data_IF_366261296779
#
_entry.id   IF_366261296779
#
_cell.length_a   1.000
_cell.length_b   1.000
_cell.length_c   1.000
_cell.angle_alpha   90.00
_cell.angle_beta   90.00
_cell.angle_gamma   90.00
#
_symmetry.space_group_name_H-M   'P 1'
#
loop_
_entity.id
_entity.type
_entity.pdbx_description
1 polymer ?
#
# COMPACT_ATOMS: atom_id res chain seq x y z
N UNK A 1 5.44 1.32 34.97
CA UNK A 1 4.42 1.11 35.89
C UNK A 1 3.38 0.22 35.83
N UNK A 2 3.75 -0.68 36.84
CA UNK A 2 2.62 -1.96 36.71
C UNK A 2 0.92 -1.46 37.21
N UNK A 3 0.54 -2.16 36.17
CA UNK A 3 -0.74 -1.42 36.58
C UNK A 3 -1.71 -2.36 38.30
N UNK A 4 -2.33 -1.90 38.59
CA UNK A 4 -2.25 -2.67 39.90
C UNK A 4 -3.35 -3.41 39.69
N UNK A 5 -3.29 -4.88 39.97
CA UNK A 5 -4.56 -5.76 40.32
C UNK A 5 -6.24 -5.24 40.26
N UNK A 6 -6.02 -4.82 41.36
CA UNK A 6 -7.39 -4.20 41.94
C UNK A 6 -7.76 -3.68 40.15
N UNK A 7 -6.96 -2.23 39.79
CA UNK A 7 -7.57 -1.69 38.54
C UNK A 7 -8.03 -2.42 37.41
N UNK A 8 -7.21 -3.50 37.50
CA UNK A 8 -7.42 -4.38 36.04
C UNK A 8 -8.28 -5.55 36.61
N UNK A 9 -8.67 -5.69 38.01
CA UNK A 9 -10.04 -6.00 38.03
C UNK A 9 -11.44 -5.23 38.09
N UNK A 10 -11.39 -4.36 38.39
CA UNK A 10 -12.30 -3.35 38.04
C UNK A 10 -12.96 -3.08 36.61
N UNK A 11 -11.89 -3.15 36.02
CA UNK A 11 -11.70 -3.03 34.06
C UNK A 11 -12.77 -4.32 33.75
N UNK A 12 -11.89 -4.87 34.43
CA UNK A 12 -12.36 -6.40 33.76
C UNK A 12 -14.25 -6.96 34.54
N UNK A 13 -14.23 -6.60 35.44
CA UNK A 13 -15.46 -6.73 36.39
C UNK A 13 -16.47 -6.01 35.11
N UNK A 14 -16.19 -4.43 35.10
CA UNK A 14 -17.35 -3.89 34.48
C UNK A 14 -17.44 -3.86 32.94
N UNK A 15 -16.46 -4.47 32.13
CA UNK A 15 -16.57 -4.92 30.76
C UNK A 15 -17.75 -6.45 30.97
N UNK A 16 -17.08 -7.46 31.41
CA UNK A 16 -17.61 -8.39 32.00
C UNK A 16 -19.40 -8.51 32.09
N UNK A 17 -19.72 -7.52 33.12
CA UNK A 17 -20.78 -6.95 33.54
C UNK A 17 -21.65 -6.37 32.25
N UNK A 18 -21.33 -5.38 31.35
CA UNK A 18 -21.84 -4.74 30.78
C UNK A 18 -22.10 -5.72 28.91
N UNK A 19 -21.06 -6.93 29.91
CA UNK A 19 -21.81 -7.51 28.50
C UNK A 19 -22.69 -8.94 28.60
N UNK A 20 -23.22 -8.77 30.07
CA UNK A 20 -24.29 -9.36 30.49
C UNK A 20 -23.90 -10.51 30.95
N UNK A 21 -22.64 -10.87 31.58
CA UNK A 21 -22.16 -11.50 32.61
C UNK A 21 -22.23 -11.34 34.04
N UNK A 22 -22.84 -12.62 34.78
CA UNK A 22 -23.04 -11.97 36.95
C UNK A 22 -21.63 -12.53 37.16
N UNK A 23 -21.24 -11.92 37.57
CA UNK A 23 -20.29 -12.37 38.99
C UNK A 23 -20.94 -13.16 39.73
N UNK A 24 -20.51 -14.33 40.07
CA UNK A 24 -20.17 -15.33 41.07
C UNK A 24 -19.64 -15.20 42.23
N UNK A 25 -18.44 -15.20 42.24
CA UNK A 25 -17.14 -14.88 43.44
C UNK A 25 -15.89 -14.08 42.87
N UNK A 26 -15.63 -13.72 43.57
CA UNK A 26 -13.98 -13.37 43.73
C UNK A 26 -13.09 -13.57 44.75
N UNK A 27 -11.83 -14.02 44.36
CA UNK A 27 -11.21 -14.34 45.57
C UNK A 27 -9.39 -13.61 45.35
N UNK A 28 -9.36 -12.63 46.49
CA UNK A 28 -7.76 -11.78 46.53
C UNK A 28 -6.89 -13.23 46.97
N UNK A 29 -6.03 -13.36 46.17
CA UNK A 29 -4.83 -14.34 46.97
C UNK A 29 -3.76 -13.37 46.94
N UNK A 30 -3.05 -14.11 47.78
CA UNK A 30 -1.56 -13.23 47.59
C UNK A 30 -0.40 -12.97 46.51
N UNK A 31 -0.63 -13.83 45.60
CA UNK A 31 -0.15 -13.49 44.08
C UNK A 31 -0.78 -13.27 43.01
N UNK A 32 -2.86 -13.18 43.12
CA UNK A 32 -3.23 -13.49 42.41
C UNK A 32 -5.21 -12.79 42.61
N UNK A 33 -5.84 -12.15 41.85
CA UNK A 33 -7.03 -12.45 42.16
C UNK A 33 -8.05 -13.11 41.28
N UNK A 34 -8.60 -14.10 41.58
CA UNK A 34 -9.40 -14.96 40.43
C UNK A 34 -10.98 -14.29 40.45
N UNK A 35 -11.85 -14.22 39.36
CA UNK A 35 -12.96 -13.74 39.06
C UNK A 35 -13.65 -14.63 38.31
N UNK A 36 -15.61 -15.48 39.22
CA UNK A 36 -16.24 -16.56 38.59
C UNK A 36 -16.80 -15.64 38.25
N UNK A 37 -17.86 -15.60 36.64
CA UNK A 37 -18.41 -15.10 35.86
C UNK A 37 -19.47 -16.66 35.94
N UNK A 38 -20.77 -15.95 35.33
CA UNK A 38 -21.90 -17.10 34.63
C UNK A 38 -22.18 -16.01 33.64
N UNK A 39 -21.94 -16.42 32.17
CA UNK A 39 -22.53 -16.21 30.97
C UNK A 39 -23.48 -16.73 30.10
N UNK A 40 -24.65 -16.82 29.82
CA UNK A 40 -25.49 -17.59 29.05
C UNK A 40 -25.12 -19.09 29.06
N UNK A 41 -25.49 -19.55 30.57
CA UNK A 41 -25.17 -20.77 30.92
C UNK A 41 -23.86 -21.47 31.24
N UNK A 42 -23.00 -20.80 30.64
CA UNK A 42 -21.30 -20.95 30.94
C UNK A 42 -20.80 -20.56 31.76
N UNK A 43 -19.58 -21.17 32.71
CA UNK A 43 -18.85 -20.74 33.66
C UNK A 43 -17.41 -19.80 32.89
N UNK A 44 -17.35 -19.08 33.40
CA UNK A 44 -16.12 -18.53 33.30
C UNK A 44 -14.96 -18.04 34.51
N UNK A 45 -14.17 -18.59 34.33
CA UNK A 45 -12.87 -17.93 35.67
C UNK A 45 -11.83 -17.53 34.90
N UNK A 46 -11.75 -15.86 35.49
CA UNK A 46 -10.77 -14.73 35.14
C UNK A 46 -9.75 -15.16 36.37
N UNK A 47 -8.63 -15.51 35.98
CA UNK A 47 -7.08 -14.80 36.63
C UNK A 47 -6.33 -14.34 36.67
N UNK A 48 -6.18 -13.15 37.45
CA UNK A 48 -5.13 -11.96 36.97
C UNK A 48 -4.07 -11.45 38.10
N UNK A 49 -2.58 -12.23 37.72
CA UNK A 49 -1.95 -12.51 38.12
C UNK A 49 -0.83 -11.71 37.18
N UNK A 50 0.34 -10.67 38.16
CA UNK A 50 1.58 -10.41 37.71
C UNK A 50 2.60 -11.51 37.06
N UNK A 51 2.71 -11.21 36.23
CA UNK A 51 3.72 -11.82 35.27
C UNK A 51 4.80 -11.41 34.86
N UNK A 52 5.86 -12.18 35.37
CA UNK A 52 7.45 -11.63 35.46
C UNK A 52 7.60 -11.76 34.17
N UNK A 53 7.36 -12.81 33.23
CA UNK A 53 7.86 -12.26 31.99
C UNK A 53 7.12 -10.97 31.58
N UNK A 54 7.95 -9.92 30.79
CA UNK A 54 7.57 -8.63 30.49
C UNK A 54 6.42 -8.82 28.90
N UNK A 55 4.93 -8.69 28.91
CA UNK A 55 4.13 -9.09 27.79
C UNK A 55 5.05 -8.49 26.85
N UNK A 56 5.97 -9.27 26.09
CA UNK A 56 6.40 -9.10 24.69
C UNK A 56 5.11 -8.52 23.95
N UNK A 57 4.42 -7.08 24.29
CA UNK A 57 3.88 -6.66 22.62
C UNK A 57 4.72 -7.50 21.49
N UNK A 58 3.46 -8.08 20.70
CA UNK A 58 3.10 -8.58 19.72
C UNK A 58 3.59 -7.34 18.92
N UNK A 59 4.84 -7.26 18.33
CA UNK A 59 5.39 -5.90 17.54
C UNK A 59 4.06 -5.98 16.23
N UNK A 60 3.81 -4.81 16.56
CA UNK A 60 2.66 -4.40 15.49
C UNK A 60 3.03 -4.95 14.06
N UNK A 61 2.62 -5.75 13.16
CA UNK A 61 3.13 -6.15 12.04
C UNK A 61 3.46 -5.58 10.95
N UNK A 62 4.44 -4.72 10.40
CA UNK A 62 4.69 -3.56 9.49
C UNK A 62 4.54 -4.49 8.15
N UNK A 63 3.75 -3.99 7.86
CA UNK A 63 3.74 -3.45 5.83
C UNK A 63 3.76 -2.93 5.00
N UNK A 64 4.33 -3.62 3.53
CA UNK A 64 4.92 -2.96 2.77
C UNK A 64 4.81 -3.16 1.21
N UNK A 65 3.71 -2.78 0.06
CA UNK A 65 3.61 -2.71 -0.84
C UNK A 65 4.50 -1.84 -1.70
N UNK A 66 5.23 -2.72 -2.73
CA UNK A 66 6.32 -1.88 -3.68
C UNK A 66 5.54 -2.12 -4.92
N UNK A 67 5.64 -1.13 -5.60
CA UNK A 67 5.55 -0.83 -6.93
C UNK A 67 6.95 -0.38 -7.85
N UNK A 68 7.06 -1.42 -9.20
CA UNK A 68 7.92 -0.69 -9.87
C UNK A 68 7.28 -0.20 -11.17
N UNK A 69 8.06 1.04 -11.39
CA UNK A 69 7.51 1.74 -12.46
C UNK A 69 8.34 1.51 -13.90
N UNK A 70 7.74 2.18 -14.87
CA UNK A 70 8.50 1.81 -16.04
C UNK A 70 8.70 0.93 -16.88
N UNK A 71 8.12 -0.68 -16.70
CA UNK A 71 7.86 -1.83 -17.73
C UNK A 71 7.61 -1.14 -18.97
N UNK A 72 7.51 -2.72 -19.93
CA UNK A 72 7.01 -1.91 -21.35
C UNK A 72 8.05 -2.16 -22.30
N UNK A 73 9.20 -1.50 -21.81
CA UNK A 73 10.49 -1.13 -23.07
C UNK A 73 11.23 -2.75 -22.24
N UNK A 74 11.80 -3.28 -21.56
CA UNK A 74 12.31 -4.06 -20.93
C UNK A 74 12.67 -6.10 -21.30
N UNK A 75 13.00 -6.28 -21.89
CA UNK A 75 13.48 -7.60 -22.45
C UNK A 75 14.26 -7.93 -22.35
N UNK A 76 14.64 -9.34 -22.16
CA UNK A 76 15.92 -10.23 -22.10
C UNK A 76 16.26 -10.91 -20.53
N UNK A 77 17.72 -10.63 -19.90
CA UNK A 77 17.71 -11.57 -18.49
C UNK A 77 17.37 -10.77 -17.82
N UNK A 78 17.31 -8.94 -18.01
CA UNK A 78 17.26 -7.82 -17.28
C UNK A 78 15.87 -8.45 -16.49
N UNK A 79 14.78 -8.12 -17.86
CA UNK A 79 13.32 -8.22 -17.29
C UNK A 79 12.84 -9.65 -16.31
N UNK A 80 13.89 -10.93 -16.90
CA UNK A 80 13.97 -12.15 -15.99
C UNK A 80 13.98 -11.71 -15.14
N UNK A 81 15.23 -11.04 -14.21
CA UNK A 81 15.70 -10.98 -13.05
C UNK A 81 14.69 -10.25 -12.52
N UNK A 82 13.76 -9.38 -12.93
CA UNK A 82 12.86 -8.92 -11.99
C UNK A 82 11.44 -9.64 -11.76
N UNK A 83 10.99 -10.42 -12.92
CA UNK A 83 10.24 -11.40 -12.77
C UNK A 83 10.90 -12.48 -11.40
N UNK A 84 12.05 -12.66 -11.27
CA UNK A 84 12.71 -13.44 -9.77
C UNK A 84 12.44 -12.52 -8.65
N UNK A 85 12.11 -11.58 -8.79
CA UNK A 85 11.60 -10.91 -7.19
C UNK A 85 10.36 -11.54 -6.93
N UNK A 86 10.01 -11.15 -5.30
CA UNK A 86 9.15 -11.71 -5.02
C UNK A 86 7.62 -11.01 -5.43
N UNK A 87 6.84 -12.10 -5.52
CA UNK A 87 5.33 -12.19 -6.27
C UNK A 87 4.51 -10.78 -5.81
N UNK A 88 4.67 -10.42 -4.77
CA UNK A 88 4.03 -9.13 -4.01
C UNK A 88 3.91 -7.87 -4.62
N UNK A 89 5.40 -8.16 -4.96
CA UNK A 89 5.98 -6.65 -5.83
C UNK A 89 5.05 -6.66 -7.10
N UNK A 90 4.10 -5.37 -6.90
CA UNK A 90 3.23 -4.66 -8.62
C UNK A 90 4.24 -4.15 -9.18
N UNK A 91 4.23 -4.57 -10.81
CA UNK A 91 4.49 -4.18 -11.89
C UNK A 91 3.76 -2.89 -12.64
N UNK A 92 4.20 -1.71 -12.71
CA UNK A 92 3.71 -0.58 -13.40
C UNK A 92 4.61 -0.44 -14.79
N UNK A 93 3.62 -0.70 -15.75
CA UNK A 93 3.81 -0.47 -17.34
C UNK A 93 3.12 0.04 -17.90
N UNK A 94 4.18 1.10 -19.24
CA UNK A 94 3.49 2.12 -20.26
C UNK A 94 2.72 1.34 -20.75
N UNK A 95 1.74 2.17 -21.73
CA UNK A 95 0.44 0.96 -22.57
C UNK A 95 1.18 0.76 -23.80
N UNK A 96 2.17 1.80 -24.48
CA UNK A 96 2.22 1.86 -25.74
C UNK A 96 3.71 1.62 -25.69
N UNK A 97 4.32 0.85 -25.24
CA UNK A 97 5.84 0.20 -25.13
C UNK A 97 5.64 -1.54 -25.65
N UNK A 98 6.66 -1.69 -26.97
CA UNK A 98 7.16 -2.80 -27.50
C UNK A 98 6.54 -4.16 -26.78
N UNK A 99 6.96 -4.10 -25.35
CA UNK A 99 7.14 -5.61 -24.57
C UNK A 99 5.62 -5.61 -23.64
N UNK A 100 4.98 -4.10 -23.50
CA UNK A 100 3.94 -4.20 -22.52
C UNK A 100 2.75 -5.36 -22.52
N UNK A 101 2.18 -5.70 -23.76
CA UNK A 101 1.40 -6.53 -23.44
C UNK A 101 1.84 -7.81 -22.85
N UNK A 102 3.40 -8.50 -23.47
CA UNK A 102 3.91 -9.52 -23.34
C UNK A 102 4.32 -9.64 -21.67
N UNK A 103 4.61 -8.03 -20.93
CA UNK A 103 4.82 -8.06 -19.78
C UNK A 103 4.00 -8.45 -18.72
N UNK A 104 2.56 -7.39 -19.24
CA UNK A 104 1.24 -7.84 -18.49
C UNK A 104 0.70 -9.20 -18.53
N UNK A 105 0.98 -10.17 -19.97
CA UNK A 105 0.53 -11.37 -19.71
C UNK A 105 1.41 -11.91 -18.93
N UNK A 106 2.99 -12.15 -19.25
CA UNK A 106 3.26 -13.02 -18.38
C UNK A 106 3.59 -12.82 -16.36
N UNK A 107 3.55 -11.13 -16.46
CA UNK A 107 3.39 -11.13 -14.61
C UNK A 107 1.62 -11.68 -13.97
N UNK A 108 0.43 -11.56 -15.32
CA UNK A 108 -0.89 -12.15 -14.45
C UNK A 108 -0.41 -13.79 -14.92
N UNK A 109 0.07 -13.99 -15.53
CA UNK A 109 0.32 -15.97 -15.27
C UNK A 109 1.07 -16.22 -14.01
N UNK A 110 1.99 -15.42 -13.49
CA UNK A 110 2.93 -15.61 -12.33
C UNK A 110 1.88 -15.21 -11.14
N UNK A 111 0.83 -14.57 -11.42
CA UNK A 111 -0.56 -14.28 -10.27
C UNK A 111 0.38 -12.78 -9.66
N UNK A 112 1.49 -11.87 -10.31
CA UNK A 112 1.55 -10.91 -10.02
C UNK A 112 0.80 -9.81 -10.69
N UNK A 113 0.14 -8.79 -9.53
CA UNK A 113 -0.24 -7.65 -9.64
C UNK A 113 0.18 -6.85 -10.89
N UNK A 114 -0.65 -5.95 -12.27
CA UNK A 114 -0.11 -4.95 -12.48
C UNK A 114 -0.97 -3.60 -12.76
N UNK A 115 0.06 -2.58 -12.83
CA UNK A 115 -0.83 -1.30 -13.45
C UNK A 115 -0.66 -1.00 -14.56
N UNK A 116 -0.96 0.10 -15.00
CA UNK A 116 -0.99 0.64 -16.38
C UNK A 116 -0.02 1.94 -16.00
N UNK A 117 1.10 2.24 -16.54
CA UNK A 117 1.80 3.46 -15.82
C UNK A 117 1.18 4.76 -17.29
N UNK A 118 0.43 5.42 -16.79
CA UNK A 118 -0.14 6.34 -17.70
C UNK A 118 0.62 8.13 -17.71
N UNK A 119 1.34 7.99 -18.62
CA UNK A 119 1.95 9.26 -19.41
C UNK A 119 1.10 10.72 -19.09
N UNK A 120 1.40 11.64 -18.03
CA UNK A 120 0.60 12.66 -17.59
C UNK A 120 1.72 14.09 -17.75
N UNK A 121 1.04 15.03 -17.78
CA UNK A 121 1.83 16.31 -18.50
C UNK A 121 2.94 16.78 -17.10
N UNK A 122 4.09 17.22 -17.03
CA UNK A 122 4.69 17.48 -16.30
C UNK A 122 4.56 19.23 -16.56
N UNK A 123 4.98 19.66 -15.18
CA UNK A 123 5.24 21.17 -15.53
C UNK A 123 6.03 21.80 -16.50
N UNK A 124 6.79 20.90 -17.01
CA UNK A 124 7.76 21.70 -17.84
C UNK A 124 7.52 21.19 -19.45
N UNK A 125 6.28 20.54 -19.67
CA UNK A 125 6.13 20.00 -20.86
C UNK A 125 6.05 21.31 -21.89
N UNK A 126 6.55 21.31 -23.12
CA UNK A 126 6.95 20.37 -23.46
C UNK A 126 8.47 19.86 -23.75
N UNK A 127 9.29 20.35 -23.02
CA UNK A 127 10.73 20.51 -22.90
C UNK A 127 11.16 19.25 -22.56
N UNK A 128 10.37 18.67 -21.08
CA UNK A 128 10.06 17.37 -20.46
C UNK A 128 8.85 16.69 -21.29
N UNK A 129 9.53 15.88 -21.72
CA UNK A 129 8.12 14.53 -22.40
C UNK A 129 7.71 13.18 -21.62
N UNK A 130 6.77 13.20 -21.65
CA UNK A 130 6.05 12.17 -20.12
C UNK A 130 5.91 10.87 -21.40
N UNK A 131 6.49 10.92 -22.74
CA UNK A 131 6.18 9.86 -23.51
C UNK A 131 5.01 9.86 -24.32
N UNK A 132 4.50 8.83 -24.95
CA UNK A 132 3.17 8.32 -25.54
C UNK A 132 2.22 8.82 -24.94
N UNK A 133 1.07 9.45 -25.74
CA UNK A 133 -0.47 9.78 -25.66
C UNK A 133 -0.59 10.25 -24.55
N UNK A 134 -0.03 11.01 -23.86
CA UNK A 134 0.06 11.54 -22.23
C UNK A 134 -1.29 12.29 -22.19
N UNK A 135 -1.81 12.31 -20.75
CA UNK A 135 -2.75 13.23 -20.44
C UNK A 135 -2.44 14.42 -20.48
N UNK A 136 -3.08 15.45 -20.68
CA UNK A 136 -2.44 16.91 -21.18
C UNK A 136 -3.84 17.82 -20.49
N UNK A 137 -3.30 18.44 -19.90
CA UNK A 137 -4.30 19.33 -19.09
C UNK A 137 -4.90 20.53 -19.88
N UNK A 138 -4.81 20.82 -21.20
CA UNK A 138 -5.70 20.91 -22.39
C UNK A 138 -6.67 20.07 -22.71
N UNK A 139 -6.82 18.87 -22.57
CA UNK A 139 -7.52 17.74 -23.03
C UNK A 139 -9.21 17.76 -22.84
N UNK A 140 -10.13 17.66 -23.83
CA UNK A 140 -11.57 18.09 -23.13
C UNK A 140 -11.69 16.62 -22.23
N UNK A 141 -12.63 16.67 -21.32
CA UNK A 141 -13.41 15.18 -20.90
C UNK A 141 -13.04 14.09 -21.91
N UNK A 142 -14.17 14.26 -23.15
CA UNK A 142 -14.14 13.46 -24.32
C UNK A 142 -12.57 12.67 -24.69
N UNK A 143 -11.72 13.64 -24.63
CA UNK A 143 -10.49 12.54 -25.09
C UNK A 143 -9.43 11.97 -24.02
N UNK A 144 -9.78 11.96 -22.97
CA UNK A 144 -8.93 11.88 -21.26
C UNK A 144 -9.64 10.53 -21.72
N UNK A 145 -11.09 10.33 -21.27
CA UNK A 145 -11.76 9.03 -21.26
C UNK A 145 -11.82 8.33 -22.14
N UNK A 146 -11.62 8.87 -23.42
CA UNK A 146 -11.12 8.00 -24.38
C UNK A 146 -9.54 7.44 -24.57
N UNK A 147 -8.95 8.33 -23.64
CA UNK A 147 -7.61 8.02 -23.80
C UNK A 147 -7.45 6.58 -22.42
N UNK A 148 -8.12 6.92 -21.53
CA UNK A 148 -7.64 5.98 -20.60
C UNK A 148 -8.54 4.51 -20.73
N UNK A 149 -9.92 5.13 -21.38
CA UNK A 149 -10.14 3.65 -21.87
C UNK A 149 -10.01 3.07 -22.77
N UNK A 150 -9.31 3.32 -23.42
CA UNK A 150 -8.01 2.88 -24.67
C UNK A 150 -6.83 2.01 -23.99
N UNK A 151 -6.45 2.54 -23.38
CA UNK A 151 -5.49 2.23 -22.36
C UNK A 151 -5.97 0.47 -21.77
N UNK A 152 -6.96 0.72 -20.96
CA UNK A 152 -7.47 -0.25 -20.06
C UNK A 152 -7.84 -1.32 -21.01
N UNK A 153 -8.14 -1.17 -21.95
CA UNK A 153 -8.92 -2.13 -23.35
C UNK A 153 -7.66 -2.95 -23.88
N UNK A 154 -6.32 -2.32 -24.08
CA UNK A 154 -5.26 -2.96 -24.36
C UNK A 154 -4.50 -3.85 -23.30
N UNK A 155 -4.78 -3.45 -21.93
CA UNK A 155 -4.22 -3.67 -21.05
C UNK A 155 -5.10 -4.46 -20.42
N UNK A 156 -6.21 -5.01 -19.93
CA UNK A 156 -7.55 -5.62 -19.61
C UNK A 156 -6.78 -6.39 -18.31
N UNK A 157 -5.94 -7.23 -17.86
CA UNK A 157 -5.22 -7.56 -17.07
C UNK A 157 -5.00 -6.74 -15.96
N UNK A 158 -4.53 -5.15 -16.13
CA UNK A 158 -3.85 -4.30 -14.76
C UNK A 158 -5.24 -3.58 -13.88
N UNK A 159 -4.84 -3.89 -12.90
CA UNK A 159 -6.06 -3.53 -11.79
C UNK A 159 -6.63 -1.98 -11.87
N UNK A 160 -5.54 -1.45 -11.83
CA UNK A 160 -5.94 0.23 -12.52
C UNK A 160 -4.66 0.68 -13.13
N UNK A 161 -4.40 2.04 -12.95
CA UNK A 161 -3.81 2.53 -13.44
C UNK A 161 -2.47 3.84 -11.72
N UNK A 162 -1.70 3.86 -12.63
CA UNK A 162 -0.67 4.87 -12.03
C UNK A 162 -0.31 6.18 -12.91
N UNK A 163 0.07 7.07 -12.21
CA UNK A 163 0.58 8.42 -13.16
C UNK A 163 2.31 8.59 -13.29
N UNK A 164 3.10 8.55 -14.42
CA UNK A 164 3.99 8.43 -15.29
C UNK A 164 4.22 10.00 -15.31
N UNK A 165 5.28 10.87 -14.44
CA UNK A 165 5.75 12.09 -14.49
C UNK A 165 4.30 12.64 -13.72
N UNK A 166 3.42 13.93 -14.77
CA UNK A 166 2.30 14.57 -14.09
C UNK A 166 2.21 15.55 -12.88
N UNK A 167 3.69 16.24 -13.16
CA UNK A 167 3.84 17.05 -11.70
C UNK A 167 2.65 18.19 -12.03
N UNK A 168 2.17 18.55 -13.52
CA UNK A 168 1.23 19.62 -13.52
C UNK A 168 -0.25 18.82 -13.47
N UNK A 169 -0.48 17.54 -14.10
CA UNK A 169 -2.07 16.97 -14.33
C UNK A 169 -2.36 16.70 -13.30
N UNK A 170 -1.72 16.07 -12.44
CA UNK A 170 -2.01 15.72 -11.43
C UNK A 170 -2.41 16.71 -10.38
N UNK A 171 -2.18 17.96 -10.51
CA UNK A 171 -2.59 19.36 -9.22
C UNK A 171 -4.27 20.08 -10.23
N UNK A 172 -4.54 19.33 -11.54
CA UNK A 172 -5.66 20.01 -11.88
C UNK A 172 -7.08 19.08 -11.79
N UNK A 173 -8.03 19.63 -10.90
CA UNK A 173 -8.92 18.89 -10.37
C UNK A 173 -9.89 18.48 -11.45
N UNK A 174 -10.31 19.33 -12.61
CA UNK A 174 -11.23 18.52 -13.77
C UNK A 174 -10.15 17.45 -14.77
N UNK A 175 -9.00 17.36 -14.49
CA UNK A 175 -8.39 16.58 -15.69
C UNK A 175 -8.26 15.09 -14.72
N UNK A 176 -8.02 14.82 -13.70
CA UNK A 176 -8.26 14.01 -12.71
C UNK A 176 -9.48 13.93 -12.48
N UNK A 177 -10.64 14.73 -12.75
CA UNK A 177 -11.80 14.07 -12.20
C UNK A 177 -12.26 13.19 -13.55
N UNK A 178 -11.48 13.71 -15.02
CA UNK A 178 -12.36 12.61 -16.08
C UNK A 178 -11.19 11.81 -15.95
N UNK A 179 -10.24 11.79 -15.19
CA UNK A 179 -9.70 10.56 -15.13
C UNK A 179 -10.17 9.18 -14.07
N UNK A 180 -10.78 9.65 -13.18
CA UNK A 180 -11.16 9.05 -12.43
C UNK A 180 -12.04 8.48 -12.33
N UNK A 181 -13.52 9.21 -13.50
CA UNK A 181 -14.26 8.96 -14.28
C UNK A 181 -14.11 7.54 -15.18
N UNK A 182 -13.02 7.39 -16.37
CA UNK A 182 -13.05 6.38 -16.73
C UNK A 182 -12.96 4.97 -15.60
N UNK A 183 -11.90 5.50 -14.59
CA UNK A 183 -11.64 4.48 -14.00
C UNK A 183 -12.69 3.71 -13.21
N UNK A 184 -13.98 4.37 -12.58
CA UNK A 184 -14.97 4.10 -12.15
C UNK A 184 -15.88 3.53 -13.04
N UNK A 185 -16.25 3.59 -14.07
CA UNK A 185 -16.74 2.81 -15.11
C UNK A 185 -16.52 1.71 -15.42
N UNK A 186 -15.02 1.62 -15.44
CA UNK A 186 -14.07 0.64 -15.35
C UNK A 186 -14.00 -0.68 -13.96
N UNK A 187 -14.33 -0.37 -13.26
CA UNK A 187 -14.06 -0.60 -11.96
C UNK A 187 -12.40 -0.94 -11.44
N UNK A 188 -11.81 -0.20 -12.05
CA UNK A 188 -10.06 0.11 -11.88
C UNK A 188 -9.99 1.06 -10.30
N UNK A 189 -8.68 1.10 -10.18
CA UNK A 189 -8.00 1.36 -8.92
C UNK A 189 -7.19 2.48 -9.50
N UNK A 190 -6.88 3.42 -8.86
CA UNK A 190 -5.78 4.37 -8.88
C UNK A 190 -4.46 4.73 -8.00
N UNK A 191 -3.47 4.84 -8.48
CA UNK A 191 -2.28 5.25 -7.58
C UNK A 191 -2.13 6.49 -7.56
N UNK A 192 -1.95 7.16 -7.16
CA UNK A 192 -1.78 8.84 -6.79
C UNK A 192 0.49 8.45 -7.02
N UNK A 193 1.00 8.08 -7.56
CA UNK A 193 2.57 8.43 -7.65
C UNK A 193 3.61 9.44 -6.81
N UNK A 194 2.54 10.71 -6.73
CA UNK A 194 3.08 11.53 -5.84
C UNK A 194 4.20 12.59 -6.06
N UNK A 195 4.33 12.71 -7.50
CA UNK A 195 5.15 13.49 -8.64
C UNK A 195 5.45 14.65 -8.28
N UNK A 196 4.11 15.24 -7.59
CA UNK A 196 3.92 16.55 -6.83
C UNK A 196 3.76 16.70 -5.28
N UNK A 197 3.82 17.43 -4.81
CA UNK A 197 3.86 17.71 -3.34
C UNK A 197 2.42 17.94 -3.58
N UNK A 198 1.78 18.97 -4.19
CA UNK A 198 0.29 19.52 -4.30
C UNK A 198 -0.57 18.58 -5.27
N UNK A 199 0.11 17.62 -5.98
CA UNK A 199 -1.28 16.86 -6.31
C UNK A 199 -2.32 16.70 -5.84
N UNK A 200 -3.28 16.52 -6.33
CA UNK A 200 -4.96 16.41 -5.76
C UNK A 200 -5.21 15.29 -6.19
N UNK A 201 -4.86 14.63 -7.15
CA UNK A 201 -5.27 13.27 -7.97
C UNK A 201 -6.11 11.90 -6.79
N UNK A 202 -4.89 12.31 -5.57
CA UNK A 202 -5.62 10.96 -4.38
C UNK A 202 -6.98 11.29 -3.79
N UNK A 203 -7.50 12.93 -3.58
CA UNK A 203 -8.36 13.33 -3.34
C UNK A 203 -9.42 13.47 -3.96
N UNK A 204 -9.67 13.79 -5.27
CA UNK A 204 -10.54 13.55 -6.42
C UNK A 204 -10.95 12.43 -6.56
N UNK A 205 -9.53 11.12 -6.39
CA UNK A 205 -10.31 9.42 -6.64
C UNK A 205 -11.48 9.48 -5.50
N UNK A 206 -10.89 9.68 -4.28
CA UNK A 206 -11.45 9.30 -3.01
C UNK A 206 -13.09 10.13 -3.14
N UNK A 207 -13.75 11.53 -3.94
CA UNK A 207 -14.21 12.19 -4.16
C UNK A 207 -15.40 11.30 -5.22
N UNK A 208 -15.20 10.81 -6.08
CA UNK A 208 -14.80 10.26 -7.03
C UNK A 208 -15.12 8.66 -6.60
N UNK A 209 -15.38 7.80 -5.84
CA UNK A 209 -15.61 6.60 -5.39
C UNK A 209 -14.46 5.87 -5.93
N UNK A 210 -13.31 6.16 -6.57
CA UNK A 210 -12.38 5.01 -6.88
C UNK A 210 -11.57 5.00 -6.08
N UNK A 211 -11.50 3.38 -5.81
CA UNK A 211 -10.57 2.79 -5.06
C UNK A 211 -8.72 3.69 -5.22
N UNK A 212 -8.10 4.03 -4.21
CA UNK A 212 -7.28 5.03 -4.37
C UNK A 212 -6.04 4.41 -3.43
N UNK A 213 -4.86 4.86 -4.22
CA UNK A 213 -3.61 4.77 -2.91
C UNK A 213 -2.93 5.90 -3.51
N UNK A 214 -1.85 6.17 -2.32
CA UNK A 214 -0.71 7.37 -2.55
C UNK A 214 0.24 6.88 -2.41
N UNK A 215 1.19 7.18 -3.23
CA UNK A 215 2.92 6.76 -2.59
C UNK A 215 3.61 7.44 -1.71
N UNK A 216 4.14 7.19 -0.75
CA UNK A 216 4.96 7.67 0.64
C UNK A 216 6.46 7.91 0.85
N UNK A 217 6.65 6.69 -0.12
CA UNK A 217 8.18 7.09 -0.86
C UNK A 217 8.43 6.37 -2.06
N UNK A 218 10.00 7.31 -2.94
CA UNK A 218 10.52 6.87 -4.22
C UNK A 218 11.75 5.95 -2.97
N UNK A 219 12.05 4.92 -3.87
CA UNK A 219 13.54 3.89 -3.12
C UNK A 219 14.85 4.21 -3.92
N UNK A 220 14.58 4.78 -4.94
CA UNK A 220 15.33 4.75 -5.58
C UNK A 220 16.28 6.65 -5.95
N UNK A 221 15.87 7.12 -5.01
CA UNK A 221 16.04 8.39 -5.02
C UNK A 221 16.45 9.24 -4.00
N UNK A 222 17.66 10.03 -3.93
CA UNK A 222 17.87 10.78 -4.53
C UNK A 222 19.24 10.26 -5.43
N UNK A 223 19.43 9.07 -5.07
CA UNK A 223 20.56 8.12 -5.68
C UNK A 223 20.40 6.56 -4.97
N UNK A 224 21.53 6.05 -5.64
CA UNK A 224 21.37 4.41 -4.61
C UNK A 224 22.34 4.15 -4.13
N UNK A 225 23.04 5.08 -3.29
CA UNK A 225 24.13 4.97 -2.51
C UNK A 225 23.61 3.98 -1.41
N UNK A 226 24.37 3.63 -0.37
CA UNK A 226 24.10 2.93 0.51
C UNK A 226 23.54 3.74 1.60
N UNK A 227 23.83 4.67 1.69
CA UNK A 227 23.69 5.63 2.56
C UNK A 227 22.20 6.28 2.58
N UNK A 228 22.05 6.40 0.86
CA UNK A 228 20.51 6.69 0.70
C UNK A 228 19.46 5.16 1.03
N UNK A 229 19.98 4.23 0.64
CA UNK A 229 19.34 2.80 0.80
C UNK A 229 19.24 2.81 2.33
N UNK A 230 19.53 3.17 3.73
CA UNK A 230 19.81 3.07 4.87
C UNK A 230 19.30 3.86 5.28
N UNK A 231 19.33 5.42 4.43
CA UNK A 231 17.75 6.36 4.92
C UNK A 231 16.49 5.93 4.62
N UNK A 232 16.23 5.51 3.56
CA UNK A 232 15.08 5.12 3.03
C UNK A 232 14.17 4.02 3.91
N UNK A 233 15.23 2.72 4.44
CA UNK A 233 14.91 1.90 5.49
C UNK A 233 14.53 2.71 6.81
N UNK A 234 15.35 3.29 7.56
CA UNK A 234 14.53 4.28 8.34
C UNK A 234 13.52 4.89 8.05
N UNK A 235 13.28 5.48 6.91
CA UNK A 235 12.04 6.58 6.66
C UNK A 235 11.13 5.51 6.52
N UNK A 236 10.86 4.57 5.84
CA UNK A 236 9.68 3.01 6.21
C UNK A 236 9.79 2.83 7.71
N UNK A 237 10.67 2.69 8.44
CA UNK A 237 10.38 2.53 9.90
C UNK A 237 9.79 3.12 10.99
N UNK A 238 10.53 4.34 10.67
CA UNK A 238 9.27 5.83 10.96
C UNK A 238 8.07 5.86 10.49
N UNK A 239 7.80 5.56 9.22
CA UNK A 239 6.46 5.89 8.33
C UNK A 239 5.41 4.20 9.56
N UNK A 240 5.99 3.53 9.54
CA UNK A 240 5.91 2.07 10.06
C UNK A 240 4.57 2.41 11.79
N UNK A 241 5.19 3.16 12.15
CA UNK A 241 4.97 3.56 13.39
C UNK A 241 3.67 4.60 13.68
N UNK A 242 3.09 5.47 11.94
CA UNK A 242 2.11 6.09 12.16
C UNK A 242 0.68 5.26 11.04
N UNK A 243 1.23 4.30 10.39
CA UNK A 243 0.66 3.87 9.35
C UNK A 243 0.53 2.17 9.28
N UNK A 244 -0.82 2.02 9.36
CA UNK A 244 -0.70 0.18 8.93
C UNK A 244 -0.16 -0.45 8.19
N UNK A 245 0.45 0.64 6.91
CA UNK A 245 1.25 -0.12 5.45
C UNK A 245 1.53 1.41 5.20
N UNK A 246 2.60 0.89 4.37
CA UNK A 246 3.45 2.24 3.26
C UNK A 246 3.53 1.05 1.64
N UNK A 247 3.14 2.51 1.13
CA UNK A 247 3.42 2.33 -0.26
C UNK A 247 4.55 2.71 -0.77
N UNK A 248 5.35 2.35 -1.52
CA UNK A 248 6.74 2.40 -1.89
C UNK A 248 6.78 2.39 -3.83
N UNK A 249 7.72 3.31 -4.46
CA UNK A 249 7.78 3.47 -5.79
C UNK A 249 9.58 3.39 -5.94
N UNK A 250 9.61 2.47 -6.90
CA UNK A 250 11.01 2.58 -7.46
C UNK A 250 10.88 2.80 -9.17
N UNK A 251 11.88 2.09 -9.94
CA UNK A 251 11.58 2.00 -11.21
C UNK A 251 12.61 0.97 -11.75
N UNK A 252 12.22 0.25 -13.62
CA UNK A 252 13.17 -0.79 -13.31
C UNK A 252 14.36 -0.42 -14.83
N UNK A 253 14.78 0.52 -14.68
CA UNK A 253 15.79 0.89 -15.39
C UNK A 253 16.96 0.39 -16.08
N UNK A 254 17.74 -0.51 -15.14
CA UNK A 254 19.04 -1.14 -14.76
C UNK A 254 19.29 -1.78 -13.68
N UNK A 255 20.38 -2.39 -14.00
CA UNK A 255 20.27 -4.02 -12.63
C UNK A 255 21.28 -3.29 -11.76
N UNK A 256 21.46 -2.34 -11.77
CA UNK A 256 22.06 -1.57 -10.56
C UNK A 256 20.77 -1.02 -9.57
N UNK A 257 19.41 -0.63 -10.25
CA UNK A 257 18.02 -0.23 -9.42
C UNK A 257 17.78 -1.73 -9.02
N UNK A 258 17.81 -2.80 -9.63
CA UNK A 258 17.32 -4.44 -9.38
C UNK A 258 18.36 -4.47 -7.76
N UNK A 259 19.53 -4.47 -8.07
CA UNK A 259 20.72 -5.02 -6.63
C UNK A 259 19.95 -3.96 -5.72
N UNK A 260 19.76 -2.66 -5.87
CA UNK A 260 19.29 -1.50 -4.39
C UNK A 260 17.94 -2.12 -4.26
N UNK A 261 17.19 -2.32 -5.35
CA UNK A 261 15.28 -2.74 -4.18
C UNK A 261 15.45 -3.83 -3.85
N UNK A 262 16.75 -5.65 -4.22
CA UNK A 262 16.77 -6.35 -3.49
C UNK A 262 17.45 -6.29 -1.98
N UNK A 263 18.48 -5.32 -2.27
CA UNK A 263 19.13 -4.83 -0.52
C UNK A 263 18.24 -4.07 0.01
N UNK A 264 17.27 -3.53 -0.33
CA UNK A 264 16.05 -2.84 0.43
C UNK A 264 15.31 -3.66 0.90
N UNK A 265 14.76 -5.06 0.24
CA UNK A 265 13.96 -5.74 0.51
C UNK A 265 14.40 -6.49 1.97
N UNK A 266 15.76 -6.96 1.42
CA UNK A 266 16.57 -8.05 2.37
C UNK A 266 16.59 -6.62 4.05
N UNK A 267 16.73 -5.46 3.90
CA UNK A 267 16.89 -4.79 5.11
C UNK A 267 15.70 -4.38 5.48
N UNK A 268 14.50 -4.14 4.78
CA UNK A 268 13.05 -3.98 5.74
C UNK A 268 12.57 -5.26 6.19
N UNK A 269 13.00 -6.58 5.62
CA UNK A 269 12.60 -7.92 5.97
C UNK A 269 13.20 -8.01 7.34
N UNK A 270 14.22 -7.66 7.65
CA UNK A 270 15.45 -7.69 8.95
C UNK A 270 14.53 -6.94 9.75
N UNK A 271 13.93 -5.75 9.64
CA UNK A 271 13.14 -4.31 10.32
C UNK A 271 11.37 -5.27 10.57
N UNK A 272 11.37 -5.75 9.92
CA UNK A 272 10.28 -7.23 10.69
C UNK A 272 8.83 -6.68 9.52
N UNK A 273 9.30 -6.10 8.62
CA UNK A 273 8.38 -5.66 7.58
C UNK A 273 7.69 -7.18 6.70
N UNK A 274 6.16 -6.98 6.19
CA UNK A 274 6.13 -8.35 5.14
C UNK A 274 5.69 -7.41 4.36
N UNK A 275 6.19 -8.48 2.87
CA UNK A 275 5.47 -7.47 1.11
C UNK A 275 4.38 -7.85 1.42
N UNK A 276 3.57 -6.91 0.54
CA UNK A 276 2.26 -7.33 0.56
C UNK A 276 1.73 -6.50 -1.03
N UNK A 277 0.60 -7.10 -1.95
CA UNK A 277 0.54 -7.19 -2.90
C UNK A 277 -0.77 -6.11 -2.60
N UNK A 278 -0.59 -4.78 -3.69
CA UNK A 278 -0.91 -3.25 -4.13
C UNK A 278 -2.78 -3.96 -3.30
N UNK A 279 -3.21 -4.60 -4.12
CA UNK A 279 -5.33 -5.41 -3.51
C UNK A 279 -5.21 -5.19 -2.11
N UNK A 280 -4.15 -5.70 -1.74
CA UNK A 280 -4.42 -6.36 -0.11
C UNK A 280 -4.24 -5.39 0.62
N UNK A 281 -4.22 -4.11 0.43
CA UNK A 281 -3.76 -2.68 1.40
C UNK A 281 -5.08 -2.00 1.93
N UNK A 282 -6.21 -2.50 0.62
CA UNK A 282 -7.37 -2.10 0.59
C UNK A 282 -8.43 -2.93 1.52
N UNK A 283 -8.12 -4.18 1.72
CA UNK A 283 -8.80 -4.92 3.07
C UNK A 283 -8.35 -5.11 4.09
N UNK A 284 -7.19 -4.09 4.36
CA UNK A 284 -6.83 -3.81 5.96
C UNK A 284 -7.25 -2.68 6.68
N UNK A 285 -7.80 -1.96 5.45
CA UNK A 285 -8.47 -0.41 5.44
C UNK A 285 -9.80 -0.94 6.05
N UNK A 286 -10.92 -1.62 5.30
CA UNK A 286 -11.95 -2.26 5.71
C UNK A 286 -12.40 -2.35 7.43
N UNK A 287 -13.40 -1.77 7.95
CA UNK A 287 -13.53 -1.92 9.25
C UNK A 287 -14.10 -3.66 9.10
N UNK A 288 -12.92 -4.25 10.05
CA UNK A 288 -13.63 -5.74 10.38
C UNK A 288 -14.92 -5.74 10.97
N UNK A 289 -16.26 -5.63 10.50
CA UNK A 289 -16.94 -6.13 10.45
C UNK A 289 -17.20 -7.70 11.55
N UNK A 290 -17.22 -7.01 13.25
CA UNK A 290 -16.83 -8.24 13.87
C UNK A 290 -18.96 -9.12 14.26
#
# INVERSE_FOLDING_TARGET
SKVDLTFANMIIKGEMERNGAILKNGEDKRDRQILDFSHRGKDIRVNLYYDNNPYKEKKAKKYIAIVIDDFGSLKGPLLDSYFDLPQEITFSIFPDMENSIQTMNRAHQQGRETLIHVPMEPIDYPKVNPGKNPVLVQMSEAAIVRLINNNINKMPLCMGINNHMGSLATTDEDVMGYVMKALRDKGKLFLDSRTSNVSVAYQVAQKALVPAYRNDMFLDTPNLSDASLRSKVRQAVSLSEKKKFIIAITHCHSEEKLKHLEQFIKLIRKEGFTLLPLSRVNKMDAPQIL
#
